data_IF_986606980190
#
_entry.id   IF_986606980190
#
_cell.length_a   1.000
_cell.length_b   1.000
_cell.length_c   1.000
_cell.angle_alpha   90.00
_cell.angle_beta   90.00
_cell.angle_gamma   90.00
#
_symmetry.space_group_name_H-M   'P 1'
#
loop_
_entity.id
_entity.type
_entity.pdbx_description
1 polymer ?
#
# COMPACT_ATOMS: atom_id res chain seq x y z
N UNK A 1 -47.13 -55.47 4.80
CA UNK A 1 -46.39 -54.86 3.46
C UNK A 1 -46.27 -53.36 4.13
N UNK A 2 -46.77 -52.88 5.48
CA UNK A 2 -46.66 -51.29 6.03
C UNK A 2 -45.50 -50.95 7.05
N UNK A 3 -44.44 -51.97 7.22
CA UNK A 3 -43.24 -52.29 7.75
C UNK A 3 -42.24 -51.78 7.13
N UNK A 4 -41.82 -52.08 5.62
CA UNK A 4 -41.08 -52.13 4.56
C UNK A 4 -41.15 -50.35 4.36
N UNK A 5 -42.52 -49.75 4.43
CA UNK A 5 -42.02 -48.31 3.55
C UNK A 5 -42.10 -47.37 4.71
N UNK A 6 -41.88 -47.66 5.86
CA UNK A 6 -41.71 -46.88 7.05
C UNK A 6 -40.23 -46.71 7.45
N UNK A 7 -39.19 -48.08 7.08
CA UNK A 7 -37.70 -48.11 6.62
C UNK A 7 -36.92 -47.43 5.87
N UNK A 8 -37.96 -47.02 4.86
CA UNK A 8 -37.55 -46.53 3.52
C UNK A 8 -38.05 -44.69 3.53
N UNK A 9 -38.96 -44.12 4.10
CA UNK A 9 -38.99 -42.57 4.56
C UNK A 9 -37.85 -42.12 5.59
N UNK A 10 -38.09 -42.82 6.53
CA UNK A 10 -36.85 -42.87 7.40
C UNK A 10 -35.04 -43.11 7.12
N UNK A 11 -34.66 -43.73 6.05
CA UNK A 11 -33.84 -43.26 5.68
C UNK A 11 -33.72 -42.40 4.42
N UNK A 12 -34.40 -42.16 3.86
CA UNK A 12 -34.41 -40.63 3.05
C UNK A 12 -34.50 -39.59 3.35
N UNK A 13 -35.31 -39.42 4.77
CA UNK A 13 -35.33 -38.30 5.85
C UNK A 13 -33.61 -38.48 6.50
N UNK A 14 -33.46 -39.49 6.77
CA UNK A 14 -31.78 -39.21 7.66
C UNK A 14 -30.83 -38.73 6.09
N UNK A 15 -30.43 -39.11 4.84
CA UNK A 15 -30.05 -38.72 3.72
C UNK A 15 -29.92 -37.29 3.33
N UNK A 16 -31.60 -36.56 3.84
CA UNK A 16 -31.45 -35.25 3.38
C UNK A 16 -30.95 -34.47 4.48
N UNK A 17 -30.77 -34.83 5.43
CA UNK A 17 -29.78 -33.73 6.90
C UNK A 17 -28.12 -34.25 7.03
N UNK A 18 -27.97 -35.10 6.18
CA UNK A 18 -26.33 -34.76 5.72
C UNK A 18 -26.33 -34.13 4.63
N UNK A 19 -26.96 -34.10 3.87
CA UNK A 19 -26.34 -32.81 2.52
C UNK A 19 -26.88 -31.39 2.51
N UNK A 20 -26.72 -30.64 3.93
CA UNK A 20 -27.10 -29.55 4.17
C UNK A 20 -25.64 -29.11 5.04
N UNK A 21 -24.60 -29.85 5.19
CA UNK A 21 -23.46 -29.08 4.93
C UNK A 21 -22.56 -28.39 3.55
N UNK A 22 -23.17 -27.67 2.66
CA UNK A 22 -22.90 -27.26 1.94
C UNK A 22 -21.37 -26.32 1.99
N UNK A 23 -20.63 -26.06 1.12
CA UNK A 23 -19.40 -25.85 1.45
C UNK A 23 -19.43 -24.22 1.53
N UNK A 24 -20.01 -23.79 2.31
CA UNK A 24 -20.31 -22.18 2.68
C UNK A 24 -19.06 -21.36 2.77
N UNK A 25 -18.33 -21.63 2.77
CA UNK A 25 -16.85 -20.90 2.36
C UNK A 25 -16.35 -20.13 1.08
N UNK A 26 -17.33 -21.19 0.07
CA UNK A 26 -16.94 -20.81 -1.38
C UNK A 26 -17.57 -19.66 -2.14
N UNK A 27 -17.98 -18.34 -1.25
CA UNK A 27 -18.45 -17.59 -1.42
C UNK A 27 -18.09 -16.24 -1.23
N UNK A 28 -17.10 -16.04 -0.46
CA UNK A 28 -16.96 -15.21 0.34
C UNK A 28 -15.68 -15.02 -0.45
N UNK A 29 -15.39 -14.45 -1.41
CA UNK A 29 -13.82 -13.80 -2.26
C UNK A 29 -13.56 -12.41 -1.48
N UNK A 30 -12.16 -12.51 -1.11
CA UNK A 30 -11.75 -11.35 -0.74
C UNK A 30 -11.72 -10.76 -2.08
N UNK A 31 -12.08 -9.41 -1.94
CA UNK A 31 -11.68 -8.05 -3.13
C UNK A 31 -11.14 -6.98 -2.64
N UNK A 32 -11.12 -5.95 -3.89
CA UNK A 32 -10.64 -4.34 -3.09
C UNK A 32 -11.73 -4.23 -3.18
N UNK A 33 -10.79 -3.28 -1.20
CA UNK A 33 -12.00 -1.93 -1.00
C UNK A 33 -12.03 -1.16 -2.09
N UNK A 34 -13.18 -0.28 -2.19
CA UNK A 34 -13.26 1.25 -2.47
C UNK A 34 -12.77 2.16 -1.18
N UNK A 35 -11.75 3.39 -1.58
CA UNK A 35 -10.97 4.33 -0.65
C UNK A 35 -9.90 4.06 -0.70
N UNK A 36 -9.04 3.77 0.41
CA UNK A 36 -7.54 4.36 0.55
C UNK A 36 -6.91 2.89 1.34
N UNK A 37 -7.02 1.70 0.41
CA UNK A 37 -7.17 0.48 1.59
C UNK A 37 -6.10 -0.38 1.48
N UNK A 38 -4.97 0.46 1.14
CA UNK A 38 -3.28 0.27 1.18
C UNK A 38 -2.28 1.85 1.24
N UNK A 39 -1.69 1.51 1.65
CA UNK A 39 -0.48 2.19 1.06
C UNK A 39 -0.44 2.56 -0.08
N UNK A 40 -0.16 4.25 -0.55
CA UNK A 40 -0.72 4.61 -1.43
C UNK A 40 -1.90 4.41 -2.26
N UNK A 41 -3.07 4.09 -1.60
CA UNK A 41 -4.48 3.90 -2.35
C UNK A 41 -4.79 2.69 -2.89
N UNK A 42 -4.51 2.35 -3.28
CA UNK A 42 -5.05 0.83 -4.44
C UNK A 42 -3.37 -0.08 -4.14
N UNK A 43 -3.84 -1.11 -4.96
CA UNK A 43 -2.68 -1.64 -5.67
C UNK A 43 -1.84 -1.38 -6.38
N UNK A 44 -1.56 -0.85 -7.08
CA UNK A 44 -0.72 0.12 -8.39
C UNK A 44 0.21 1.14 -7.88
N UNK A 45 -0.40 1.48 -6.47
CA UNK A 45 0.45 2.80 -5.94
C UNK A 45 0.13 4.05 -6.10
N UNK A 46 -1.44 4.45 -7.33
CA UNK A 46 -1.68 5.06 -7.56
C UNK A 46 -1.74 6.32 -6.95
N UNK A 47 -1.63 6.34 -5.96
CA UNK A 47 -2.27 7.87 -5.05
C UNK A 47 -3.46 8.52 -5.25
N UNK A 48 -4.18 7.67 -6.00
CA UNK A 48 -5.44 8.28 -6.79
C UNK A 48 -7.05 7.45 -6.28
N UNK A 49 -7.34 8.36 -6.66
CA UNK A 49 -9.29 7.97 -6.41
C UNK A 49 -10.53 8.82 -7.27
N UNK A 50 -11.01 8.26 -8.14
CA UNK A 50 -11.90 9.03 -9.35
C UNK A 50 -12.94 9.83 -8.30
N UNK A 51 -13.26 9.64 -6.98
CA UNK A 51 -13.92 10.23 -6.00
C UNK A 51 -14.02 11.77 -5.93
N UNK A 52 -14.56 12.52 -6.19
CA UNK A 52 -14.77 14.19 -6.28
C UNK A 52 -13.92 14.40 -4.73
N UNK A 53 -12.96 15.17 -4.54
CA UNK A 53 -12.23 15.79 -3.12
C UNK A 53 -12.45 16.91 -2.92
N UNK A 54 -13.12 17.20 -1.29
CA UNK A 54 -13.49 18.28 -0.99
C UNK A 54 -12.41 19.61 -1.20
N UNK A 55 -12.70 20.74 -1.38
CA UNK A 55 -11.84 22.02 -1.52
C UNK A 55 -11.96 22.52 0.02
N UNK A 56 -12.63 21.93 0.37
CA UNK A 56 -13.01 23.13 2.25
C UNK A 56 -13.41 21.88 3.03
N UNK A 57 -12.28 21.75 3.90
CA UNK A 57 -12.28 21.12 5.06
C UNK A 57 -12.18 21.54 6.50
N UNK A 58 -12.70 21.11 7.39
CA UNK A 58 -12.37 21.36 8.90
C UNK A 58 -11.55 20.16 9.69
N UNK A 59 -10.45 20.21 10.41
CA UNK A 59 -9.87 19.42 11.37
C UNK A 59 -11.03 18.66 12.48
N UNK A 60 -11.20 17.23 12.57
CA UNK A 60 -12.57 16.47 13.10
C UNK A 60 -11.97 16.31 14.36
N UNK A 61 -10.63 15.49 14.16
CA UNK A 61 -10.75 14.81 15.43
C UNK A 61 -8.63 14.63 15.28
N UNK A 62 -8.02 14.37 16.67
CA UNK A 62 -6.63 13.94 16.63
C UNK A 62 -6.43 12.60 17.49
N UNK A 63 -5.57 11.50 17.11
CA UNK A 63 -5.54 10.46 17.71
C UNK A 63 -4.11 10.25 17.83
N UNK A 64 -3.71 9.25 18.39
CA UNK A 64 -2.11 9.18 19.06
C UNK A 64 -2.42 7.40 18.89
N UNK A 65 -0.99 6.87 18.70
CA UNK A 65 -0.43 5.59 18.78
C UNK A 65 0.15 5.69 19.55
N UNK A 66 0.55 6.25 20.08
CA UNK A 66 1.79 6.25 20.98
C UNK A 66 3.02 5.37 20.85
N UNK A 67 3.35 5.29 19.75
CA UNK A 67 4.32 4.69 18.70
C UNK A 67 5.21 5.17 17.78
N UNK A 68 5.82 5.05 16.78
CA UNK A 68 6.44 5.56 15.37
C UNK A 68 5.45 4.62 14.36
N UNK A 69 5.59 5.30 13.45
CA UNK A 69 4.67 5.03 12.55
C UNK A 69 5.55 5.20 11.16
N UNK A 70 5.48 3.99 11.05
CA UNK A 70 6.64 4.08 9.31
C UNK A 70 5.98 4.07 7.86
N UNK A 71 4.59 4.10 7.77
CA UNK A 71 3.44 4.23 6.83
C UNK A 71 2.13 4.91 6.90
N UNK A 72 1.93 5.43 5.98
CA UNK A 72 0.67 5.66 6.42
C UNK A 72 -0.83 4.66 6.25
N UNK A 73 -1.76 5.19 7.34
CA UNK A 73 -2.71 5.12 7.37
C UNK A 73 -3.89 4.32 6.31
N UNK A 74 -4.60 3.48 6.50
CA UNK A 74 -5.08 2.70 5.66
C UNK A 74 -6.91 3.03 6.10
N UNK A 75 -7.61 2.93 4.80
CA UNK A 75 -9.38 3.34 5.22
C UNK A 75 -9.64 2.59 4.32
N UNK A 76 -11.21 1.49 5.19
CA UNK A 76 -11.99 0.86 4.22
C UNK A 76 -13.29 0.78 4.31
N UNK A 77 -13.90 0.23 3.60
CA UNK A 77 -15.14 0.53 2.63
C UNK A 77 -16.29 0.87 3.70
N UNK A 78 -16.01 -0.04 4.82
CA UNK A 78 -17.05 0.32 6.20
C UNK A 78 -16.71 0.94 6.77
N UNK A 79 -16.46 2.67 6.87
CA UNK A 79 -15.78 3.54 7.76
C UNK A 79 -14.54 2.93 8.87
N UNK A 80 -13.87 1.55 8.49
CA UNK A 80 -12.43 1.79 9.35
C UNK A 80 -11.10 2.29 8.96
N UNK A 81 -10.61 2.90 9.92
CA UNK A 81 -8.98 3.29 9.77
C UNK A 81 -8.08 2.23 10.49
N UNK A 82 -6.95 2.03 10.36
CA UNK A 82 -6.11 1.43 10.28
C UNK A 82 -4.93 1.66 10.42
N UNK A 83 -3.92 1.62 11.49
CA UNK A 83 -2.38 2.02 11.95
C UNK A 83 -1.58 0.31 12.36
N UNK A 84 -0.60 0.40 11.73
CA UNK A 84 0.43 -0.66 12.46
C UNK A 84 1.39 0.56 12.67
N UNK A 85 2.25 0.82 13.82
CA UNK A 85 3.03 1.11 14.20
C UNK A 85 4.01 0.22 15.59
N UNK A 86 5.20 1.19 15.17
CA UNK A 86 6.44 0.70 16.62
C UNK A 86 6.29 1.16 17.56
N UNK A 87 5.45 0.23 18.85
CA UNK A 87 5.14 0.66 20.13
C UNK A 87 6.03 0.09 21.60
N UNK A 88 6.36 1.01 22.59
CA UNK A 88 7.55 0.00 23.25
C UNK A 88 6.75 -0.48 23.96
N UNK A 89 5.15 -0.06 24.53
CA UNK A 89 4.38 -0.64 25.01
C UNK A 89 2.79 -1.29 24.48
N UNK A 90 2.35 -1.75 24.88
CA UNK A 90 0.40 -1.87 24.70
C UNK A 90 0.26 -2.10 23.23
N UNK A 91 -0.43 -1.97 22.36
CA UNK A 91 -0.85 -2.17 21.01
C UNK A 91 0.08 -1.13 20.16
N UNK A 92 0.02 -2.47 18.78
CA UNK A 92 0.90 -1.34 17.79
C UNK A 92 -0.25 -1.86 16.31
N UNK A 93 -1.11 -2.27 16.36
CA UNK A 93 -2.14 -2.40 15.36
C UNK A 93 -3.41 -2.10 16.56
N UNK A 94 -3.53 -0.68 15.55
CA UNK A 94 -4.72 0.27 15.94
C UNK A 94 -5.91 0.10 14.85
N UNK A 95 -6.95 -0.04 14.96
CA UNK A 95 -8.07 0.43 14.62
C UNK A 95 -9.32 1.25 14.89
N UNK A 96 -9.63 2.15 14.22
CA UNK A 96 -10.91 2.91 14.73
C UNK A 96 -11.81 2.82 13.30
N UNK A 97 -13.09 3.59 14.21
CA UNK A 97 -13.73 4.43 12.94
C UNK A 97 -14.25 5.36 13.11
N UNK A 98 -13.60 5.69 11.82
CA UNK A 98 -13.20 7.30 11.15
C UNK A 98 -14.76 8.24 10.95
N UNK A 99 -15.67 7.52 10.99
CA UNK A 99 -16.63 8.28 11.06
C UNK A 99 -17.54 8.52 12.19
N UNK A 100 -16.84 8.37 13.66
CA UNK A 100 -17.26 8.21 14.75
C UNK A 100 -16.47 9.16 15.85
N UNK A 101 -15.48 10.07 15.31
CA UNK A 101 -14.60 11.04 15.51
C UNK A 101 -13.35 9.87 15.73
N UNK A 102 -13.36 9.19 14.95
CA UNK A 102 -11.86 7.91 14.91
C UNK A 102 -12.10 7.60 16.45
N UNK A 103 -13.15 6.89 16.81
CA UNK A 103 -13.35 5.88 18.31
C UNK A 103 -12.83 5.01 18.26
N UNK A 104 -12.01 4.05 18.55
CA UNK A 104 -10.81 3.31 18.61
C UNK A 104 -11.82 1.64 19.21
N UNK A 105 -11.93 1.25 17.46
CA UNK A 105 -12.80 -0.17 17.45
C UNK A 105 -12.36 -1.23 18.33
N UNK A 106 -10.85 -1.47 18.12
CA UNK A 106 -10.21 -2.28 19.16
C UNK A 106 -8.46 -2.16 18.78
N UNK A 107 -7.69 -2.97 19.37
CA UNK A 107 -6.41 -2.67 19.34
C UNK A 107 -6.03 -4.15 19.38
N UNK A 108 -4.38 -4.79 18.88
CA UNK A 108 -3.91 -5.71 19.32
C UNK A 108 -2.44 -5.36 19.23
N UNK A 109 -1.52 -6.28 20.00
CA UNK A 109 -0.02 -5.91 20.26
C UNK A 109 0.86 -7.18 18.95
N UNK A 110 1.42 -6.64 18.12
CA UNK A 110 2.23 -7.51 17.17
C UNK A 110 3.18 -7.39 17.33
N UNK A 111 4.13 -8.39 16.79
CA UNK A 111 5.56 -8.90 17.50
C UNK A 111 6.27 -7.28 16.57
N UNK A 112 7.49 -6.89 17.41
CA UNK A 112 8.00 -5.00 17.08
C UNK A 112 8.76 -5.77 15.79
N UNK A 113 8.82 -4.90 15.00
CA UNK A 113 9.61 -4.65 13.70
C UNK A 113 9.03 -4.65 12.74
N UNK A 114 7.67 -4.37 12.79
CA UNK A 114 7.08 -4.78 11.85
C UNK A 114 6.29 -3.25 11.38
N UNK A 115 6.26 -2.29 12.01
CA UNK A 115 5.82 -0.86 11.88
C UNK A 115 5.97 0.26 10.37
N UNK A 116 6.68 -0.47 9.49
CA UNK A 116 7.36 0.14 8.95
C UNK A 116 6.69 -0.36 7.18
N UNK A 117 5.32 -1.05 7.61
CA UNK A 117 4.71 -1.59 6.46
C UNK A 117 2.82 -0.85 6.90
N UNK A 118 2.13 -0.01 5.99
CA UNK A 118 0.48 -0.11 5.95
C UNK A 118 0.41 -1.99 6.31
N UNK A 119 -0.87 -1.59 6.79
CA UNK A 119 -1.81 -2.83 6.37
C UNK A 119 -2.22 -2.76 5.26
N UNK A 120 -3.47 -3.81 4.67
CA UNK A 120 -4.23 -3.84 3.86
C UNK A 120 -5.31 -4.23 4.06
N UNK A 121 -6.85 -3.42 4.24
CA UNK A 121 -7.78 -3.51 3.84
C UNK A 121 -8.81 -4.24 2.27
N UNK A 122 -9.40 -5.33 2.98
CA UNK A 122 -10.21 -5.56 1.71
C UNK A 122 -11.55 -5.10 1.83
N UNK A 123 -12.82 -5.26 0.40
CA UNK A 123 -14.02 -5.03 0.19
C UNK A 123 -14.84 -5.36 1.31
N UNK A 124 -14.70 -6.36 2.30
CA UNK A 124 -15.39 -6.93 3.89
C UNK A 124 -14.40 -6.51 4.61
N UNK A 125 -13.48 -5.19 5.10
CA UNK A 125 -12.79 -4.45 5.79
C UNK A 125 -12.00 -5.66 6.69
N UNK A 126 -11.76 -6.84 5.79
CA UNK A 126 -10.96 -8.00 6.40
C UNK A 126 -9.44 -7.01 6.46
N UNK A 127 -8.59 -7.39 7.55
CA UNK A 127 -7.02 -6.36 7.61
C UNK A 127 -6.41 -7.72 7.64
N UNK A 128 -5.13 -7.28 6.70
CA UNK A 128 -4.03 -8.07 6.48
C UNK A 128 -2.66 -7.38 7.03
N UNK A 129 -2.17 -7.92 7.56
CA UNK A 129 -1.09 -7.23 8.28
C UNK A 129 0.63 -7.70 8.36
N UNK A 130 1.71 -7.46 8.27
CA UNK A 130 2.99 -8.22 8.25
C UNK A 130 3.65 -8.04 9.69
N UNK A 131 3.92 -8.71 10.46
CA UNK A 131 5.28 -8.63 11.59
C UNK A 131 6.37 -9.71 11.21
N UNK A 132 7.45 -9.46 11.74
CA UNK A 132 8.44 -10.94 11.87
C UNK A 132 8.53 -11.27 11.70
N UNK A 133 8.08 -12.69 10.62
CA UNK A 133 8.25 -13.78 10.74
C UNK A 133 6.54 -14.37 10.32
N UNK A 134 5.70 -13.70 10.48
CA UNK A 134 4.38 -13.88 10.10
C UNK A 134 3.78 -13.05 9.09
N UNK A 135 2.22 -13.47 8.53
CA UNK A 135 1.39 -12.49 8.09
C UNK A 135 0.18 -12.94 8.96
N UNK A 136 -0.93 -11.81 8.99
CA UNK A 136 -1.90 -11.74 9.76
C UNK A 136 -3.14 -11.18 8.57
N UNK A 137 -4.24 -12.25 9.20
CA UNK A 137 -5.53 -11.95 8.75
C UNK A 137 -6.87 -11.17 10.13
N UNK A 138 -7.25 -10.67 10.14
CA UNK A 138 -8.18 -10.21 10.89
C UNK A 138 -9.55 -9.66 10.27
N UNK A 139 -10.51 -10.83 10.92
CA UNK A 139 -12.17 -9.98 10.66
C UNK A 139 -12.39 -8.40 10.68
N UNK A 140 -13.52 -7.41 11.23
CA UNK A 140 -13.44 -6.78 11.12
C UNK A 140 -13.65 -6.42 13.01
N UNK A 141 -13.16 -7.27 13.25
CA UNK A 141 -13.00 -7.94 15.12
C UNK A 141 -11.51 -8.13 15.46
N UNK A 142 -11.27 -7.88 16.41
CA UNK A 142 -9.71 -8.26 16.85
C UNK A 142 -9.47 -9.50 16.54
N UNK A 143 -10.20 -10.68 16.48
CA UNK A 143 -9.63 -12.00 16.29
C UNK A 143 -9.26 -12.20 15.26
N UNK A 144 -7.43 -13.36 15.33
CA UNK A 144 -7.14 -13.91 14.30
C UNK A 144 -8.08 -14.93 13.78
N UNK A 145 -8.22 -14.25 12.05
CA UNK A 145 -8.75 -15.32 11.33
C UNK A 145 -7.79 -16.20 10.77
N UNK A 146 -6.58 -15.94 10.66
CA UNK A 146 -5.78 -16.76 10.44
C UNK A 146 -4.14 -15.86 10.46
N UNK A 147 -2.98 -16.55 10.47
CA UNK A 147 -1.87 -16.35 10.64
C UNK A 147 -1.34 -17.35 9.89
N UNK A 148 0.05 -16.82 8.81
CA UNK A 148 0.87 -17.91 8.51
C UNK A 148 2.25 -17.01 8.57
N UNK A 149 3.19 -18.53 8.75
CA UNK A 149 4.72 -18.42 8.50
C UNK A 149 5.31 -17.88 7.61
N UNK A 150 6.16 -16.50 7.44
CA UNK A 150 7.04 -15.96 6.29
C UNK A 150 8.65 -15.78 7.17
N UNK A 151 8.93 -15.82 5.95
CA UNK A 151 11.03 -16.07 6.19
C UNK A 151 10.97 -14.33 6.14
N UNK A 152 11.27 -13.44 6.98
CA UNK A 152 11.51 -12.44 6.84
C UNK A 152 10.09 -11.23 7.40
N UNK A 153 10.16 -10.01 7.06
CA UNK A 153 8.96 -9.07 7.78
C UNK A 153 8.43 -9.15 6.03
N UNK A 154 7.05 -9.18 6.28
CA UNK A 154 6.22 -8.67 4.91
C UNK A 154 6.47 -6.79 4.72
N UNK A 155 6.48 -6.75 3.35
CA UNK A 155 6.08 -5.24 2.86
C UNK A 155 4.85 -5.19 2.83
N UNK A 156 3.84 -3.72 2.98
CA UNK A 156 2.64 -3.57 2.47
C UNK A 156 2.23 -4.99 1.61
N UNK A 157 1.16 -5.72 2.00
CA UNK A 157 0.27 -6.91 1.09
C UNK A 157 -0.27 -6.27 0.15
N UNK A 158 -0.54 -6.49 -1.06
CA UNK A 158 -1.40 -6.67 -2.05
C UNK A 158 -2.59 -8.02 -2.86
N UNK A 159 -3.95 -7.30 -2.65
CA UNK A 159 -4.88 -8.03 -3.61
C UNK A 159 -4.75 -8.48 -4.77
N UNK A 160 -5.00 -9.37 -5.34
CA UNK A 160 -4.54 -9.72 -6.75
C UNK A 160 -6.18 -9.93 -7.20
N UNK A 161 -6.33 -10.23 -8.42
CA UNK A 161 -7.41 -10.10 -9.02
C UNK A 161 -8.45 -11.13 -8.59
N UNK A 162 -8.02 -12.47 -8.28
CA UNK A 162 -8.98 -13.41 -7.85
C UNK A 162 -9.18 -13.22 -6.06
N UNK A 163 -9.19 -12.49 -5.08
CA UNK A 163 -8.95 -12.57 -3.92
C UNK A 163 -7.49 -12.93 -3.39
N UNK A 164 -6.69 -13.71 -3.95
CA UNK A 164 -5.12 -13.38 -3.52
C UNK A 164 -4.58 -13.09 -2.86
N UNK A 165 -3.80 -12.71 -1.17
CA UNK A 165 -2.96 -11.65 -1.61
C UNK A 165 -1.55 -12.18 -1.20
N UNK A 166 -0.74 -10.87 -2.67
CA UNK A 166 0.42 -11.00 -2.34
C UNK A 166 1.10 -10.57 -1.09
N UNK A 167 2.16 -11.38 -0.82
CA UNK A 167 3.55 -10.81 -0.02
C UNK A 167 4.45 -10.94 -0.28
N UNK A 168 5.40 -9.87 0.17
CA UNK A 168 6.55 -9.77 -0.23
C UNK A 168 7.74 -9.38 0.97
N UNK A 169 8.39 -10.32 1.37
CA UNK A 169 9.20 -10.30 2.00
C UNK A 169 10.40 -8.79 2.56
N UNK A 170 10.86 -8.54 3.16
CA UNK A 170 12.42 -7.56 2.86
C UNK A 170 13.39 -8.49 2.44
N UNK A 171 13.29 -9.33 2.79
CA UNK A 171 14.28 -10.46 2.16
C UNK A 171 14.42 -10.76 0.48
N UNK A 172 13.22 -10.36 0.19
CA UNK A 172 13.21 -10.74 -1.21
C UNK A 172 12.09 -11.60 -1.28
N UNK A 173 11.54 -12.66 -0.49
CA UNK A 173 10.45 -14.13 -0.75
C UNK A 173 9.28 -13.13 -0.90
N UNK A 174 8.51 -13.93 -2.31
CA UNK A 174 7.79 -14.00 -2.71
C UNK A 174 6.38 -15.08 -1.94
N UNK A 175 5.71 -14.70 -2.10
CA UNK A 175 4.35 -16.05 -1.61
C UNK A 175 2.93 -15.27 -2.15
N UNK A 176 2.07 -16.11 -2.68
CA UNK A 176 0.36 -15.98 -2.45
C UNK A 176 -0.40 -16.74 -1.48
N UNK A 177 -0.96 -16.24 -0.93
CA UNK A 177 -2.13 -16.70 -0.04
C UNK A 177 -3.35 -16.67 -0.19
N UNK A 178 -4.23 -17.50 -0.52
CA UNK A 178 -5.70 -17.35 -0.31
C UNK A 178 -6.06 -16.34 0.91
N UNK A 179 -7.02 -15.19 0.03
CA UNK A 179 -7.15 -14.34 1.31
C UNK A 179 -7.92 -14.41 2.56
N UNK A 180 -9.12 -15.72 2.42
CA UNK A 180 -9.74 -16.07 2.87
C UNK A 180 -9.20 -16.81 3.65
N UNK A 181 -8.74 -18.06 3.44
CA UNK A 181 -8.50 -19.05 4.13
C UNK A 181 -6.87 -19.05 4.56
N UNK A 182 -6.11 -18.12 4.10
CA UNK A 182 -4.36 -18.19 4.20
C UNK A 182 -3.72 -19.28 4.12
N UNK A 183 -4.39 -20.45 3.42
CA UNK A 183 -3.73 -21.40 2.84
C UNK A 183 -2.67 -20.63 1.96
N UNK A 184 -1.33 -21.13 1.51
CA UNK A 184 -0.40 -20.90 0.81
C UNK A 184 -0.43 -21.68 -0.84
N UNK A 185 -0.83 -20.59 -1.72
CA UNK A 185 -0.93 -20.61 -3.23
C UNK A 185 0.20 -20.89 -3.82
N UNK A 186 0.69 -21.36 -4.41
CA UNK A 186 1.78 -22.02 -5.39
C UNK A 186 3.33 -22.29 -4.37
N UNK A 187 4.56 -22.03 -5.18
CA UNK A 187 5.30 -22.33 -4.36
C UNK A 187 6.06 -21.26 -4.18
N UNK A 188 6.89 -20.58 -3.33
CA UNK A 188 7.54 -19.00 -2.80
C UNK A 188 8.05 -18.96 -4.05
N UNK A 189 8.66 -17.72 -4.26
CA UNK A 189 9.33 -17.35 -5.56
C UNK A 189 10.50 -16.47 -4.58
N UNK A 190 11.58 -16.72 -4.20
CA UNK A 190 12.68 -16.25 -4.10
C UNK A 190 13.53 -15.37 -4.90
N UNK A 191 13.43 -13.93 -4.82
CA UNK A 191 14.26 -13.29 -5.77
C UNK A 191 15.64 -12.92 -5.13
N UNK A 192 15.80 -13.12 -3.88
CA UNK A 192 17.21 -13.48 -3.29
C UNK A 192 17.93 -15.04 -2.88
N UNK A 193 18.97 -15.18 -3.67
CA UNK A 193 19.07 -16.36 -2.93
C UNK A 193 19.96 -16.40 -1.79
N UNK A 194 19.59 -17.60 -1.07
CA UNK A 194 19.88 -17.94 0.97
C UNK A 194 18.82 -17.07 1.47
N UNK A 195 17.70 -16.90 1.48
CA UNK A 195 16.87 -16.52 2.16
C UNK A 195 16.77 -17.51 3.67
N UNK A 196 17.25 -17.30 4.56
CA UNK A 196 17.46 -18.11 6.07
C UNK A 196 16.28 -18.11 7.10
N UNK A 197 15.97 -18.78 7.00
CA UNK A 197 14.63 -18.79 8.77
C UNK A 197 15.28 -18.23 9.97
N UNK A 198 16.82 -18.78 10.07
CA UNK A 198 17.57 -18.67 11.39
C UNK A 198 18.22 -17.24 11.54
N UNK A 199 18.03 -16.21 10.45
CA UNK A 199 18.06 -14.98 10.39
C UNK A 199 17.02 -14.00 9.64
N UNK A 200 15.80 -14.13 9.79
CA UNK A 200 14.80 -13.84 9.56
C UNK A 200 14.74 -12.15 9.66
N UNK A 201 15.52 -11.74 10.81
CA UNK A 201 15.69 -10.39 10.64
C UNK A 201 16.56 -9.34 10.08
N UNK A 202 17.31 -10.09 9.83
CA UNK A 202 18.83 -9.68 8.91
C UNK A 202 18.46 -8.41 8.07
N UNK A 203 18.71 -7.25 8.52
CA UNK A 203 18.71 -6.16 7.18
C UNK A 203 17.42 -5.61 7.56
N UNK A 204 16.69 -5.41 8.57
CA UNK A 204 15.27 -5.04 8.81
C UNK A 204 15.31 -3.39 8.91
N UNK A 205 16.61 -3.19 10.14
CA UNK A 205 16.81 -1.72 10.52
C UNK A 205 17.11 -0.56 9.36
N UNK A 206 17.96 -1.39 8.30
CA UNK A 206 18.11 -0.44 6.57
C UNK A 206 16.55 -0.01 5.57
N UNK A 207 15.65 -1.17 5.89
CA UNK A 207 14.59 -1.32 5.05
C UNK A 207 13.87 0.40 5.74
N UNK A 208 14.05 1.02 6.46
CA UNK A 208 13.45 2.20 7.01
C UNK A 208 14.20 3.25 5.95
N UNK A 209 15.24 3.45 5.74
CA UNK A 209 16.36 4.49 4.56
C UNK A 209 16.39 3.49 3.15
N UNK A 210 16.01 2.25 2.78
CA UNK A 210 16.37 1.66 1.93
C UNK A 210 17.41 1.19 1.26
N UNK A 211 18.26 0.94 2.56
CA UNK A 211 19.96 0.57 2.62
C UNK A 211 19.82 -0.60 1.87
N UNK A 212 21.33 -1.00 1.42
CA UNK A 212 21.93 -2.04 0.91
C UNK A 212 21.40 -3.26 1.88
N UNK A 213 21.47 -3.80 2.68
CA UNK A 213 21.02 -4.84 3.92
C UNK A 213 19.46 -4.58 3.90
N UNK A 214 18.62 -4.15 3.16
CA UNK A 214 17.36 -4.47 3.12
C UNK A 214 17.05 -5.02 1.37
N UNK A 215 17.20 -5.71 0.76
CA UNK A 215 16.51 -6.87 -0.36
C UNK A 215 15.78 -6.05 -1.15
N UNK A 216 14.54 -5.68 -0.17
CA UNK A 216 13.36 -5.28 -0.98
C UNK A 216 12.40 -4.09 0.46
N UNK A 217 12.49 -3.38 0.22
CA UNK A 217 11.99 -2.11 1.15
C UNK A 217 10.88 -1.19 1.27
N UNK A 218 10.23 -1.40 -0.41
CA UNK A 218 9.61 -0.66 -0.70
C UNK A 218 8.12 -1.60 -1.21
N UNK A 219 6.63 -0.70 -1.02
CA UNK A 219 5.91 -1.47 -1.62
C UNK A 219 5.91 -1.87 -2.87
N UNK A 220 5.47 -3.17 -3.03
CA UNK A 220 5.42 -4.08 -4.83
C UNK A 220 4.04 -2.94 -5.19
N UNK A 221 4.14 -2.49 -6.35
CA UNK A 221 3.02 -2.59 -7.14
C UNK A 221 2.17 -4.14 -8.29
N UNK A 222 0.93 -3.48 -8.46
CA UNK A 222 0.47 -4.96 -9.06
C UNK A 222 -0.53 -4.09 -9.89
N UNK A 223 -0.41 -4.75 -11.19
CA UNK A 223 -1.93 -4.18 -12.05
C UNK A 223 -3.03 -5.28 -12.24
N UNK A 224 -4.17 -5.04 -11.98
CA UNK A 224 -4.81 -6.21 -12.60
C UNK A 224 -5.11 -6.41 -14.22
N UNK A 225 -5.05 -5.11 -14.67
CA UNK A 225 -5.12 -5.49 -16.38
C UNK A 225 -4.26 -6.21 -16.79
N UNK A 226 -2.92 -5.89 -16.35
CA UNK A 226 -1.64 -7.19 -16.96
C UNK A 226 -1.43 -8.26 -16.39
N UNK A 227 -1.90 -8.35 -15.02
CA UNK A 227 -0.86 -9.48 -13.51
C UNK A 227 0.22 -8.71 -13.79
N UNK A 228 1.25 -7.96 -13.95
CA UNK A 228 2.30 -7.44 -13.59
C UNK A 228 2.55 -7.29 -12.11
N UNK A 229 3.57 -7.37 -11.56
CA UNK A 229 3.62 -7.01 -10.17
C UNK A 229 5.10 -6.19 -10.34
N UNK A 230 5.29 -5.06 -9.80
CA UNK A 230 6.55 -4.55 -9.96
C UNK A 230 6.86 -4.11 -8.49
N UNK A 231 8.17 -4.51 -8.73
CA UNK A 231 9.28 -4.00 -6.88
C UNK A 231 10.31 -3.59 -7.22
N UNK A 232 10.88 -3.02 -5.97
CA UNK A 232 12.36 -2.45 -6.28
C UNK A 232 12.97 -3.33 -5.65
N UNK A 233 14.38 -3.98 -6.13
CA UNK A 233 15.03 -5.11 -5.26
C UNK A 233 16.83 -4.83 -5.28
N UNK A 234 17.30 -4.55 -4.26
CA UNK A 234 18.58 -4.23 -4.02
C UNK A 234 19.15 -5.98 -3.65
N UNK A 235 20.13 -6.69 -5.16
CA UNK A 235 20.48 -7.86 -4.70
C UNK A 235 21.89 -8.28 -4.09
N UNK A 236 21.87 -8.89 -3.09
CA UNK A 236 23.42 -8.81 -2.57
C UNK A 236 25.13 -8.40 -3.26
N UNK A 237 25.31 -7.86 -2.56
CA UNK A 237 26.44 -7.69 -3.54
C UNK A 237 26.32 -6.40 -4.65
N UNK A 238 25.03 -6.40 -5.16
CA UNK A 238 24.99 -5.28 -5.96
C UNK A 238 25.24 -3.59 -5.68
N UNK A 239 26.01 -2.80 -6.62
CA UNK A 239 26.41 -1.44 -6.03
C UNK A 239 24.98 -0.78 -5.81
N UNK A 240 23.95 -0.44 -6.90
CA UNK A 240 22.25 -0.35 -6.75
C UNK A 240 21.32 -0.73 -6.84
N UNK A 241 20.11 -0.59 -6.36
CA UNK A 241 19.32 -0.89 -6.73
C UNK A 241 18.45 -1.28 -8.02
N UNK A 242 17.96 -2.36 -8.24
CA UNK A 242 17.59 -2.47 -9.68
C UNK A 242 15.77 -2.95 -9.60
N UNK A 243 14.76 -2.27 -10.47
CA UNK A 243 13.21 -2.66 -10.99
C UNK A 243 13.43 -4.09 -11.50
N UNK A 244 12.24 -4.93 -10.92
CA UNK A 244 11.75 -6.09 -11.10
C UNK A 244 10.29 -6.36 -11.35
N UNK A 245 10.52 -7.02 -12.60
CA UNK A 245 9.26 -7.44 -12.97
C UNK A 245 8.57 -8.69 -12.64
N UNK A 246 7.62 -9.14 -12.34
CA UNK A 246 6.99 -10.31 -12.01
C UNK A 246 5.76 -10.59 -13.07
N UNK A 247 5.32 -11.97 -13.13
CA UNK A 247 3.83 -12.28 -14.06
C UNK A 247 3.17 -13.12 -12.99
N UNK A 248 2.33 -12.25 -12.33
CA UNK A 248 1.15 -13.40 -11.88
C UNK A 248 -0.01 -13.79 -13.02
N UNK A 249 -0.41 -15.03 -12.87
CA UNK A 249 -1.17 -15.85 -13.45
C UNK A 249 -1.98 -16.77 -12.78
N UNK A 250 -3.46 -15.97 -12.56
CA UNK A 250 -4.19 -17.29 -11.77
C UNK A 250 -4.46 -18.24 -12.42
N UNK A 251 -4.53 -18.93 -11.57
CA UNK A 251 -4.99 -20.50 -11.74
C UNK A 251 -3.98 -21.41 -12.76
N UNK A 252 -2.53 -20.77 -12.83
CA UNK A 252 -1.55 -21.25 -13.80
C UNK A 252 -0.40 -21.71 -12.35
N UNK A 253 0.43 -22.47 -13.21
CA UNK A 253 1.08 -22.80 -12.12
C UNK A 253 3.12 -22.86 -13.33
N UNK A 254 3.71 -22.02 -12.56
CA UNK A 254 4.05 -21.65 -11.13
C UNK A 254 2.99 -19.91 -11.39
N UNK A 255 2.82 -19.85 -10.24
CA UNK A 255 1.52 -18.18 -10.18
C UNK A 255 2.63 -17.39 -10.76
N UNK A 256 3.77 -17.19 -10.00
CA UNK A 256 4.51 -16.05 -10.34
C UNK A 256 6.01 -16.62 -11.02
N UNK A 257 6.29 -15.95 -12.37
CA UNK A 257 7.60 -15.65 -13.04
C UNK A 257 7.94 -14.48 -12.91
N UNK A 258 9.66 -14.55 -12.74
CA UNK A 258 10.42 -13.36 -12.59
C UNK A 258 10.44 -13.38 -14.21
N UNK A 259 9.55 -12.02 -14.86
CA UNK A 259 10.04 -11.83 -16.60
C UNK A 259 10.85 -10.94 -16.62
N UNK A 260 11.15 -9.72 -16.04
CA UNK A 260 12.52 -8.85 -16.76
C UNK A 260 13.06 -8.16 -15.00
N UNK A 261 14.30 -7.75 -15.27
CA UNK A 261 15.20 -7.31 -14.44
C UNK A 261 15.94 -5.83 -14.97
N UNK A 262 15.83 -4.56 -14.80
CA UNK A 262 15.86 -3.58 -14.94
C UNK A 262 16.83 -2.51 -14.28
N UNK A 263 17.85 -2.25 -14.80
CA UNK A 263 19.03 -1.04 -14.10
C UNK A 263 18.50 0.10 -14.87
N UNK A 264 18.08 0.40 -15.78
CA UNK A 264 17.56 1.66 -16.21
C UNK A 264 17.62 2.87 -15.52
N UNK A 265 16.87 2.35 -14.45
CA UNK A 265 16.65 3.79 -13.27
C UNK A 265 18.15 4.21 -12.65
N UNK A 266 18.74 5.50 -12.96
CA UNK A 266 20.46 6.01 -12.57
C UNK A 266 20.36 5.93 -11.33
N UNK A 267 21.44 5.15 -11.09
CA UNK A 267 21.80 5.13 -9.65
C UNK A 267 20.75 4.50 -8.59
N UNK A 268 19.42 3.57 -9.28
CA UNK A 268 19.39 2.61 -8.95
C UNK A 268 17.50 3.34 -8.31
N UNK A 269 16.21 2.89 -8.33
CA UNK A 269 15.22 3.35 -7.88
C UNK A 269 15.51 3.68 -6.13
N UNK A 270 14.43 4.46 -5.49
CA UNK A 270 14.26 5.04 -4.30
C UNK A 270 12.97 4.46 -3.57
N UNK A 271 11.70 5.02 -4.28
CA UNK A 271 10.46 4.85 -3.71
C UNK A 271 9.76 3.53 -4.61
N UNK A 272 8.88 3.35 -3.86
CA UNK A 272 7.64 2.25 -4.34
C UNK A 272 7.59 2.36 -5.59
N UNK A 273 7.56 1.89 -6.48
CA UNK A 273 7.14 2.24 -7.78
C UNK A 273 5.29 2.43 -8.38
N UNK A 274 5.29 3.17 -9.19
CA UNK A 274 3.65 3.12 -9.64
C UNK A 274 3.35 2.78 -10.74
N UNK A 275 2.04 1.88 -10.77
CA UNK A 275 2.47 2.10 -12.25
C UNK A 275 0.78 2.67 -13.02
N UNK A 276 0.80 3.02 -13.98
CA UNK A 276 -0.04 3.32 -14.79
C UNK A 276 -1.42 2.68 -15.02
N UNK A 277 -2.53 2.98 -15.26
CA UNK A 277 -4.24 2.52 -15.22
C UNK A 277 -4.34 1.37 -16.06
N UNK A 278 -3.58 1.34 -17.08
CA UNK A 278 -3.53 0.23 -18.25
C UNK A 278 -2.49 -0.54 -17.79
N UNK A 279 -1.55 -0.39 -16.19
CA UNK A 279 -0.45 -1.24 -16.46
C UNK A 279 0.96 -1.48 -17.50
N UNK A 280 0.62 -0.35 -18.93
CA UNK A 280 1.72 -0.66 -19.54
C UNK A 280 2.84 0.29 -19.42
N UNK A 281 3.14 1.13 -18.24
CA UNK A 281 3.57 1.81 -17.67
C UNK A 281 4.05 1.62 -16.51
N UNK A 282 5.73 1.76 -15.31
CA UNK A 282 5.87 1.69 -14.37
C UNK A 282 6.52 2.98 -14.13
N UNK A 283 6.17 3.80 -13.09
CA UNK A 283 6.71 5.29 -12.84
C UNK A 283 7.51 4.88 -11.25
N UNK A 284 9.19 5.56 -11.89
CA UNK A 284 10.09 5.20 -10.33
C UNK A 284 10.75 6.16 -10.20
N UNK A 285 10.75 7.04 -8.90
CA UNK A 285 12.16 7.87 -8.38
C UNK A 285 13.33 7.14 -8.59
N UNK A 286 14.25 7.60 -9.56
CA UNK A 286 15.85 7.25 -9.28
C UNK A 286 16.34 7.96 -7.96
N UNK A 287 17.56 7.32 -7.88
CA UNK A 287 18.84 8.18 -6.50
C UNK A 287 19.38 9.20 -7.47
N UNK A 288 19.65 9.46 -9.00
CA UNK A 288 19.65 10.25 -9.73
C UNK A 288 19.05 11.36 -9.54
N UNK A 289 17.70 11.56 -8.83
CA UNK A 289 16.95 12.55 -8.70
C UNK A 289 15.73 13.37 -10.15
N UNK A 290 15.79 12.02 -10.79
CA UNK A 290 15.00 12.00 -11.85
C UNK A 290 13.96 10.95 -11.80
N UNK A 291 12.56 11.39 -12.34
CA UNK A 291 11.23 10.66 -12.49
C UNK A 291 11.53 9.77 -13.94
N UNK A 292 11.59 8.54 -13.38
CA UNK A 292 11.83 7.47 -14.98
C UNK A 292 10.39 7.05 -15.09
N UNK A 293 10.03 6.65 -16.57
CA UNK A 293 8.85 6.15 -16.70
C UNK A 293 9.67 4.58 -17.50
N UNK A 294 9.14 3.33 -17.08
CA UNK A 294 9.51 2.45 -17.92
C UNK A 294 8.32 1.36 -18.25
N UNK A 295 9.12 0.41 -19.52
CA UNK A 295 7.97 -0.46 -19.84
C UNK A 295 7.67 -1.64 -19.12
N UNK A 296 6.44 -1.91 -18.80
CA UNK A 296 6.09 -2.64 -18.01
C UNK A 296 6.15 -4.70 -18.55
N UNK A 297 6.35 -4.70 -19.94
CA UNK A 297 7.04 -5.62 -20.74
C UNK A 297 8.27 -6.18 -20.64
N UNK A 298 8.76 -5.28 -20.71
CA UNK A 298 10.21 -5.94 -20.79
C UNK A 298 11.29 -4.93 -19.54
N UNK A 299 10.85 -3.94 -19.24
CA UNK A 299 11.92 -2.85 -17.93
C UNK A 299 12.54 -2.07 -18.89
N UNK A 300 12.56 -1.70 -20.41
CA UNK A 300 13.29 -0.49 -20.63
C UNK A 300 12.81 0.85 -20.49
N UNK A 301 13.20 1.23 -20.20
CA UNK A 301 13.39 3.21 -20.25
C UNK A 301 12.87 3.34 -21.37
N UNK A 302 11.48 4.37 -21.21
CA UNK A 302 10.34 5.04 -22.08
C UNK A 302 10.91 6.65 -22.44
N UNK A 303 11.05 6.89 -20.83
CA UNK A 303 11.68 8.39 -20.77
C UNK A 303 12.14 8.68 -19.61
N UNK A 304 12.83 9.90 -19.13
CA UNK A 304 12.93 10.71 -18.20
C UNK A 304 12.93 11.83 -17.58
N UNK A 305 12.59 12.65 -16.49
CA UNK A 305 12.04 14.30 -16.21
C UNK A 305 13.16 14.38 -15.20
N UNK A 306 14.03 14.86 -15.31
CA UNK A 306 14.59 16.17 -13.80
C UNK A 306 14.02 16.60 -12.86
N UNK A 307 13.95 16.10 -11.61
CA UNK A 307 13.35 17.01 -10.35
C UNK A 307 14.26 17.88 -9.86
N UNK A 308 15.46 18.01 -9.89
CA UNK A 308 16.54 19.01 -9.06
C UNK A 308 16.45 18.67 -7.68
N UNK A 309 15.66 17.62 -7.27
CA UNK A 309 15.58 16.52 -5.86
C UNK A 309 15.37 15.42 -5.79
N UNK A 310 15.72 14.92 -4.90
CA UNK A 310 15.65 13.53 -4.10
C UNK A 310 14.03 13.47 -3.60
N UNK A 311 13.25 12.88 -4.24
CA UNK A 311 12.16 12.65 -4.17
C UNK A 311 11.94 10.78 -3.49
N UNK A 312 11.64 10.92 -1.88
CA UNK A 312 11.85 9.48 -1.30
C UNK A 312 10.75 9.24 -0.58
N UNK A 313 9.47 9.87 -1.65
CA UNK A 313 8.08 9.69 -1.45
C UNK A 313 7.69 9.35 -3.17
N UNK A 314 6.86 7.85 -3.25
CA UNK A 314 6.01 8.09 -4.97
C UNK A 314 5.86 9.06 -5.58
N UNK A 315 5.65 9.03 -6.87
CA UNK A 315 4.46 10.45 -7.49
C UNK A 315 3.20 9.65 -7.32
N UNK A 316 2.16 10.51 -7.49
CA UNK A 316 0.63 10.20 -7.59
C UNK A 316 0.47 10.04 -9.56
N UNK A 317 -0.76 9.28 -9.92
CA UNK A 317 -0.56 8.89 -11.04
C UNK A 317 -2.09 8.85 -10.97
N UNK A 318 -2.65 9.98 -12.33
CA UNK A 318 -3.82 9.47 -12.58
C UNK A 318 -4.28 8.75 -13.65
N UNK A 319 -5.57 8.23 -13.92
CA UNK A 319 -5.37 7.28 -15.04
C UNK A 319 -5.36 8.07 -16.73
N UNK A 320 -5.52 9.57 -16.66
CA UNK A 320 -4.81 10.33 -17.92
C UNK A 320 -3.71 11.24 -18.05
N UNK A 321 -2.89 9.99 -17.14
CA UNK A 321 -1.25 10.57 -17.60
C UNK A 321 -0.75 11.70 -16.86
N UNK A 322 -1.26 12.58 -15.72
CA UNK A 322 -0.92 13.50 -15.25
C UNK A 322 -0.39 12.52 -13.83
N UNK A 323 0.98 13.16 -13.37
CA UNK A 323 2.22 12.50 -12.43
C UNK A 323 2.32 13.65 -11.63
N UNK A 324 1.91 13.69 -10.22
CA UNK A 324 2.53 14.90 -9.32
C UNK A 324 3.92 13.96 -8.71
N UNK A 325 4.77 14.61 -8.74
CA UNK A 325 6.06 14.34 -8.03
C UNK A 325 6.13 14.32 -6.82
N UNK A 326 6.88 13.24 -6.23
CA UNK A 326 6.73 12.80 -4.81
C UNK A 326 7.67 13.83 -4.11
N UNK A 327 7.20 14.06 -2.31
CA UNK A 327 8.35 14.66 -1.50
C UNK A 327 9.52 13.91 -1.16
N UNK A 328 10.14 15.13 -0.63
CA UNK A 328 11.27 14.83 0.42
C UNK A 328 12.00 16.28 0.74
N UNK A 329 13.10 15.97 1.27
CA UNK A 329 13.98 17.37 1.95
C UNK A 329 14.06 17.89 0.51
N UNK A 330 13.83 19.30 0.19
CA UNK A 330 14.12 20.39 -0.77
C UNK A 330 13.17 20.16 -1.77
N UNK A 331 12.44 19.53 -1.68
CA UNK A 331 11.14 19.16 -2.75
C UNK A 331 10.47 20.04 -3.22
N UNK A 332 10.45 20.22 -4.80
CA UNK A 332 9.06 21.14 -5.12
C UNK A 332 8.44 20.39 -5.76
N UNK A 333 6.87 20.82 -5.76
CA UNK A 333 5.82 20.11 -7.10
C UNK A 333 5.66 20.04 -8.21
N UNK A 334 6.14 19.09 -9.05
CA UNK A 334 5.62 19.39 -10.43
C UNK A 334 4.45 18.32 -10.99
N UNK A 335 3.78 19.10 -11.94
CA UNK A 335 3.46 17.90 -13.05
C UNK A 335 3.56 17.43 -13.85
N UNK A 336 3.66 16.53 -13.87
CA UNK A 336 4.13 15.29 -15.36
C UNK A 336 3.74 14.76 -16.33
N UNK A 337 2.55 15.33 -17.54
CA UNK A 337 2.20 14.38 -18.05
C UNK A 337 2.91 13.57 -18.92
N UNK A 338 2.84 12.11 -18.86
CA UNK A 338 3.18 11.12 -19.84
C UNK A 338 2.33 11.43 -21.72
N UNK A 339 3.35 11.60 -22.36
CA UNK A 339 3.05 11.61 -23.67
C UNK A 339 3.30 10.14 -24.54
N UNK A 340 3.48 9.28 -22.99
CA UNK A 340 3.97 7.80 -24.45
C UNK A 340 5.45 7.91 -24.32
N UNK A 341 6.11 8.56 -24.69
CA UNK A 341 7.23 8.15 -25.79
C UNK A 341 8.24 9.24 -24.96
N UNK A 342 7.79 10.19 -23.96
CA UNK A 342 8.23 11.82 -23.16
C UNK A 342 7.64 11.71 -21.98
N UNK A 343 7.78 12.49 -20.86
CA UNK A 343 7.45 13.19 -19.96
C UNK A 343 7.64 14.28 -20.39
N UNK A 344 6.16 15.43 -20.20
CA UNK A 344 6.03 16.66 -20.35
C UNK A 344 6.09 17.60 -18.83
N UNK A 345 6.27 18.33 -18.95
CA UNK A 345 6.21 18.97 -17.36
C UNK A 345 5.21 20.26 -17.77
N UNK A 346 3.95 19.64 -17.06
CA UNK A 346 2.84 20.54 -17.03
C UNK A 346 3.06 21.79 -16.35
N UNK A 347 3.59 22.04 -15.42
CA UNK A 347 3.31 23.27 -14.33
C UNK A 347 4.61 22.65 -13.44
N UNK A 348 4.95 23.53 -12.47
CA UNK A 348 5.44 23.50 -11.60
C UNK A 348 5.61 24.91 -10.38
N UNK A 349 5.63 24.20 -9.21
CA UNK A 349 5.32 25.21 -8.02
C UNK A 349 6.68 25.25 -7.37
N UNK A 350 7.48 25.93 -7.47
CA UNK A 350 8.68 25.95 -6.18
C UNK A 350 8.48 26.56 -4.82
N UNK A 351 7.67 27.03 -4.68
CA UNK A 351 7.37 27.78 -3.46
C UNK A 351 6.07 26.44 -2.60
N UNK A 352 5.82 25.23 -2.96
CA UNK A 352 5.18 24.19 -2.94
C UNK A 352 6.73 23.26 -2.25
N UNK A 353 6.83 22.82 -1.56
CA UNK A 353 8.05 21.67 -0.48
C UNK A 353 7.01 20.41 -0.37
N UNK A 354 6.40 19.59 -1.04
CA UNK A 354 5.80 18.26 -0.24
C UNK A 354 6.70 17.80 0.25
N UNK A 355 6.35 16.67 1.59
CA UNK A 355 6.76 16.00 2.49
C UNK A 355 6.31 14.74 2.27
N UNK A 356 5.08 14.48 1.72
CA UNK A 356 4.29 13.20 1.09
C UNK A 356 4.25 13.52 -0.10
N UNK A 357 3.64 12.30 -0.97
CA UNK A 357 2.94 11.73 -2.08
C UNK A 357 1.67 12.76 -2.29
N UNK A 358 1.57 13.84 -2.81
CA UNK A 358 0.46 14.54 -3.26
C UNK A 358 -0.44 13.68 -3.39
N UNK A 359 -1.17 12.91 -2.90
CA UNK A 359 -2.41 12.35 -2.72
C UNK A 359 -3.57 12.72 -3.20
N UNK A 360 -4.46 12.59 -4.37
CA UNK A 360 -5.45 12.75 -5.42
C UNK A 360 -6.73 12.34 -5.16
N UNK A 361 -7.98 13.14 -5.61
CA UNK A 361 -9.08 12.51 -5.85
C UNK A 361 -10.03 13.50 -6.74
N UNK A 362 -9.96 13.08 -7.61
CA UNK A 362 -10.27 13.61 -9.11
C UNK A 362 -9.44 14.95 -9.34
N UNK A 363 -10.11 15.90 -8.98
CA UNK A 363 -9.35 17.58 -10.24
C UNK A 363 -8.30 18.14 -8.66
N UNK A 364 -8.92 17.28 -7.46
CA UNK A 364 -7.45 17.46 -6.24
C UNK A 364 -6.11 17.08 -5.45
N UNK A 365 -5.45 17.54 -5.10
CA UNK A 365 -4.57 16.89 -4.32
C UNK A 365 -4.03 17.27 -3.47
N UNK A 366 -3.94 16.57 -2.43
CA UNK A 366 -3.89 16.72 -0.86
C UNK A 366 -1.90 16.51 -0.72
N UNK A 367 -1.35 17.30 -0.04
CA UNK A 367 0.15 17.13 0.44
C UNK A 367 0.01 18.02 1.95
N UNK A 368 1.58 17.09 2.28
CA UNK A 368 1.68 17.89 3.75
C UNK A 368 2.72 18.84 3.28
N UNK A 369 2.97 19.72 3.92
CA UNK A 369 4.07 20.98 3.51
C UNK A 369 5.35 21.34 4.94
N UNK A 370 6.27 21.57 4.90
CA UNK A 370 6.47 22.10 6.14
C UNK A 370 5.80 23.89 6.68
N UNK A 371 5.40 24.18 7.72
CA UNK A 371 5.15 25.22 8.20
C UNK A 371 5.89 26.06 9.05
N UNK A 372 6.75 26.89 8.56
CA UNK A 372 8.10 27.30 9.57
C UNK A 372 9.34 26.49 9.96
N UNK A 373 9.72 26.45 11.03
CA UNK A 373 10.60 25.66 11.82
C UNK A 373 10.14 24.38 11.93
N UNK A 374 9.20 24.26 12.87
CA UNK A 374 8.82 23.14 13.45
C UNK A 374 7.09 22.64 12.78
N UNK A 375 6.09 23.28 12.15
CA UNK A 375 4.87 23.29 11.99
C UNK A 375 4.88 22.58 10.47
N UNK A 376 3.47 21.66 10.53
CA UNK A 376 2.88 21.30 8.88
C UNK A 376 1.68 21.97 9.10
N UNK A 377 1.56 22.05 7.57
CA UNK A 377 0.30 22.72 7.13
C UNK A 377 -0.34 21.45 5.79
N UNK A 378 -1.36 21.06 6.02
CA UNK A 378 -2.43 20.05 4.77
C UNK A 378 -2.42 21.55 4.22
N UNK A 379 -1.88 20.51 2.48
CA UNK A 379 -2.46 21.83 1.42
C UNK A 379 -3.60 21.05 0.66
N UNK A 380 -4.62 21.53 -0.07
CA UNK A 380 -5.15 21.46 -1.16
C UNK A 380 -5.00 22.18 -2.39
N UNK A 381 -4.60 21.51 -3.69
CA UNK A 381 -4.19 21.92 -4.78
C UNK A 381 -5.08 21.92 -5.82
N UNK A 382 -5.38 22.52 -6.50
CA UNK A 382 -5.88 21.89 -8.00
C UNK A 382 -4.97 21.38 -9.15
N UNK A 383 -5.06 20.45 -9.50
CA UNK A 383 -4.06 19.43 -10.33
C UNK A 383 -4.13 19.82 -12.18
N UNK A 384 -5.19 20.83 -12.47
CA UNK A 384 -4.44 21.43 -13.50
C UNK A 384 -3.44 22.47 -13.60
N UNK A 385 -3.29 22.81 -12.44
CA UNK A 385 -2.70 24.33 -12.47
C UNK A 385 -1.71 24.39 -11.37
N UNK A 386 -2.07 23.63 -10.74
CA UNK A 386 -1.26 23.80 -9.37
C UNK A 386 -1.51 24.59 -8.57
N UNK A 387 -2.43 25.53 -8.50
CA UNK A 387 -2.87 26.54 -7.56
C UNK A 387 -3.65 25.88 -6.03
N UNK A 388 -2.94 26.72 -5.22
CA UNK A 388 -3.85 26.53 -3.65
C UNK A 388 -5.24 26.95 -3.29
N UNK A 389 -5.97 25.80 -3.07
CA UNK A 389 -7.40 26.15 -3.00
C UNK A 389 -7.64 26.20 -1.64
N UNK A 390 -6.45 25.68 -0.70
CA UNK A 390 -6.64 25.86 0.86
C UNK A 390 -5.54 25.06 1.76
N UNK A 391 -5.47 25.75 2.42
CA UNK A 391 -4.36 25.61 3.23
C UNK A 391 -4.52 25.03 4.97
N UNK A 392 -4.58 23.77 5.77
CA UNK A 392 -4.99 23.80 7.00
C UNK A 392 -3.93 23.14 7.92
N UNK A 393 -3.43 24.29 8.72
CA UNK A 393 -2.71 23.65 9.80
C UNK A 393 -2.95 22.42 10.31
N UNK A 394 -1.76 21.55 10.58
CA UNK A 394 -1.24 20.29 11.14
C UNK A 394 -1.23 20.16 12.83
N UNK A 395 -1.75 20.71 13.86
CA UNK A 395 -1.59 20.76 15.18
C UNK A 395 -0.44 20.07 15.98
N UNK A 396 0.00 20.68 16.47
CA UNK A 396 1.25 20.12 17.23
C UNK A 396 2.39 18.85 16.50
N UNK A 397 1.87 18.53 15.41
CA UNK A 397 3.01 17.90 14.46
C UNK A 397 4.27 17.66 14.59
N UNK A 398 4.93 16.88 15.40
CA UNK A 398 6.63 16.92 15.56
C UNK A 398 7.25 16.06 14.69
N UNK A 399 6.51 15.26 14.73
CA UNK A 399 7.53 13.90 13.61
C UNK A 399 7.02 14.45 12.40
N UNK A 400 7.91 13.46 11.27
CA UNK A 400 7.61 12.96 9.85
C UNK A 400 6.40 12.89 9.28
N UNK A 401 6.10 13.84 8.63
CA UNK A 401 4.22 13.12 8.04
C UNK A 401 4.78 11.99 7.34
N UNK A 402 3.76 10.95 7.29
CA UNK A 402 4.25 9.61 6.67
C UNK A 402 3.11 9.02 5.65
N UNK A 403 1.97 10.23 5.21
CA UNK A 403 1.38 10.00 4.19
C UNK A 403 -0.30 10.73 4.08
N UNK A 404 -0.96 10.84 3.06
CA UNK A 404 -2.25 11.35 3.41
C UNK A 404 -3.23 10.54 2.79
N UNK A 405 -4.40 10.10 3.42
CA UNK A 405 -4.90 8.82 2.91
C UNK A 405 -6.31 9.53 2.75
N UNK A 406 -7.33 9.29 1.63
CA UNK A 406 -8.40 9.79 1.15
C UNK A 406 -9.26 8.43 1.62
N UNK A 407 -10.77 8.94 2.15
CA UNK A 407 -11.80 8.39 2.38
C UNK A 407 -13.09 8.32 1.30
N UNK A 408 -13.40 7.47 1.01
CA UNK A 408 -14.54 7.22 -0.15
C UNK A 408 -15.45 8.74 0.28
N UNK A 409 -15.78 8.67 1.13
CA UNK A 409 -16.96 10.01 2.01
C UNK A 409 -16.31 11.29 1.68
N UNK A 410 -15.03 11.75 1.09
CA UNK A 410 -14.09 12.69 1.26
C UNK A 410 -12.91 13.12 2.72
N UNK A 411 -13.16 12.36 3.72
CA UNK A 411 -12.44 12.92 4.96
C UNK A 411 -10.77 12.45 4.44
N UNK A 412 -9.92 12.92 5.26
CA UNK A 412 -8.62 13.44 4.28
C UNK A 412 -8.03 12.99 5.83
N UNK A 413 -7.11 12.19 5.80
CA UNK A 413 -6.13 11.47 6.91
C UNK A 413 -4.62 11.67 6.41
N UNK A 414 -4.12 12.57 7.65
CA UNK A 414 -2.58 12.29 7.53
C UNK A 414 -2.25 11.67 8.99
N UNK A 415 -0.43 11.50 8.65
CA UNK A 415 -0.28 11.07 10.19
C UNK A 415 1.27 11.37 10.30
N UNK A 416 2.18 11.39 11.26
CA UNK A 416 3.10 11.70 11.37
C UNK A 416 4.05 10.28 12.46
N UNK A 417 5.33 10.46 11.91
CA UNK A 417 6.14 9.56 12.08
C UNK A 417 6.03 9.13 13.89
N UNK A 418 5.87 9.91 14.44
CA UNK A 418 5.42 10.11 15.98
C UNK A 418 4.61 9.96 16.60
N UNK A 419 3.51 8.97 15.92
CA UNK A 419 2.21 8.50 15.91
C UNK A 419 1.20 9.49 16.23
N UNK A 420 1.11 10.48 15.35
CA UNK A 420 -0.35 11.08 15.98
C UNK A 420 -0.74 10.90 14.03
N UNK A 421 -2.24 11.22 14.68
CA UNK A 421 -2.90 10.66 13.32
C UNK A 421 -4.00 12.35 12.96
N UNK A 422 -4.31 12.80 12.16
CA UNK A 422 -5.61 13.85 12.40
C UNK A 422 -6.12 13.26 11.30
N UNK A 423 -7.36 13.80 11.65
CA UNK A 423 -8.96 13.32 10.55
C UNK A 423 -9.49 15.06 9.90
N UNK A 424 -9.57 15.00 8.91
CA UNK A 424 -10.28 15.69 8.01
C UNK A 424 -11.47 15.55 7.54
N UNK A 425 -12.70 16.34 8.15
CA UNK A 425 -14.22 16.31 7.60
C UNK A 425 -14.46 17.54 6.13
N UNK A 426 -14.86 17.10 5.66
CA UNK A 426 -15.60 18.68 4.52
C UNK A 426 -16.33 19.12 5.20
N UNK A 427 -16.04 20.72 4.81
CA UNK A 427 -16.41 22.04 5.93
C UNK A 427 -17.93 22.69 4.89
#
# INVERSE_FOLDING_TARGET
MYRRLTVLVVTALLAGVLAGCGDTDGWVESKAATGWSAQYGDAANSSYTADAGPGALALEWTRSVKGDLGAAVVLGSGSYLAANAQTPAGCSLMVWEFDNLARQRWCTRLVQGGGGASPLLDGFDNLYVGQPGAILSFPPTQWIRWRQPVIGMPTTPRLLTDGQLLVVTHLGQVLTFDGHRGSVEGAPLDLVAGVDPTDSVRGLADCRTARRGCPVAAAPAFSAETGIVVLTLWEPGADAPVVVGLRYRAGQRPLLTREWTSDAVGRGPLASPVLSADGATVYVNGRDSRLWALDTADGTAKWSVPLGYLAQTPPSVSPDGLILTGGGPGARLLAVRDQGDRGEVAWTRDDVAPLTTASRAGALAYTVVPDGERGQTLLVLDTGDGRTVNSYPVPEATGWPVGVSIAHDGRIVTATSDGQVYGFAPA
#
